data_IF_990114930254
#
_entry.id   IF_990114930254
#
_cell.length_a   1.000
_cell.length_b   1.000
_cell.length_c   1.000
_cell.angle_alpha   90.00
_cell.angle_beta   90.00
_cell.angle_gamma   90.00
#
_symmetry.space_group_name_H-M   'P 1'
#
loop_
_entity.id
_entity.type
_entity.pdbx_description
1 polymer ?
#
# COMPACT_ATOMS: atom_id res chain seq x y z
N UNK A 1 -8.55 -17.35 5.99
CA UNK A 1 -8.11 -17.36 4.65
C UNK A 1 -5.94 -16.83 4.57
N UNK A 2 -5.32 -17.12 3.76
CA UNK A 2 -3.98 -17.10 3.94
C UNK A 2 -3.74 -15.97 2.83
N UNK A 3 -3.28 -14.78 3.31
CA UNK A 3 -2.86 -13.90 2.42
C UNK A 3 -1.39 -14.09 1.52
N UNK A 4 -1.83 -14.18 0.40
CA UNK A 4 -0.84 -14.21 -1.14
C UNK A 4 -0.17 -12.86 -1.66
N UNK A 5 0.40 -13.37 -2.48
CA UNK A 5 1.38 -12.27 -3.11
C UNK A 5 1.08 -12.22 -4.83
N UNK A 6 0.70 -11.57 -5.32
CA UNK A 6 0.13 -11.67 -6.81
C UNK A 6 1.45 -10.85 -7.28
N UNK A 7 2.39 -11.17 -8.50
CA UNK A 7 3.02 -10.09 -9.01
C UNK A 7 2.03 -10.42 -10.58
N UNK A 8 2.29 -9.25 -11.27
CA UNK A 8 1.28 -9.25 -12.61
C UNK A 8 2.80 -8.97 -13.53
N UNK A 9 1.91 -9.61 -14.84
CA UNK A 9 2.49 -9.27 -16.08
C UNK A 9 3.53 -7.88 -16.34
N UNK A 10 2.48 -6.60 -15.87
CA UNK A 10 3.14 -5.50 -15.56
C UNK A 10 4.56 -5.03 -14.98
N UNK A 11 4.55 -5.66 -13.76
CA UNK A 11 5.67 -5.81 -12.84
C UNK A 11 5.14 -5.45 -11.83
N UNK A 12 3.75 -4.87 -11.52
CA UNK A 12 2.99 -4.64 -9.85
C UNK A 12 2.75 -5.95 -9.09
N UNK A 13 3.30 -5.61 -8.04
CA UNK A 13 3.40 -6.80 -6.71
C UNK A 13 1.81 -6.32 -5.90
N UNK A 14 1.22 -7.09 -5.54
CA UNK A 14 -0.05 -7.22 -4.45
C UNK A 14 0.50 -7.85 -3.72
N UNK A 15 -0.15 -7.27 -2.21
CA UNK A 15 -0.93 -8.70 -1.78
C UNK A 15 -2.16 -8.51 -1.21
N UNK A 16 -3.04 -9.17 -0.97
CA UNK A 16 -4.38 -9.55 -1.15
C UNK A 16 -4.68 -11.16 -0.48
N UNK A 17 -5.79 -11.18 -0.09
CA UNK A 17 -6.86 -12.29 0.26
C UNK A 17 -7.25 -12.81 -0.85
N UNK A 18 -7.04 -13.87 -1.46
CA UNK A 18 -7.81 -14.45 -2.63
C UNK A 18 -9.22 -15.00 -1.81
N UNK A 19 -10.38 -15.02 -2.38
CA UNK A 19 -11.56 -15.26 -1.92
C UNK A 19 -12.11 -16.07 -2.77
N UNK A 20 -11.69 -16.42 -4.02
CA UNK A 20 -12.10 -16.88 -5.00
C UNK A 20 -11.55 -17.54 -6.63
N UNK A 21 -11.47 -18.64 -7.12
CA UNK A 21 -10.46 -18.94 -7.91
C UNK A 21 -11.62 -19.23 -9.06
N UNK A 22 -11.92 -18.76 -9.95
CA UNK A 22 -13.16 -19.25 -10.73
C UNK A 22 -12.52 -18.96 -12.29
N UNK A 23 -12.52 -20.07 -13.21
CA UNK A 23 -12.20 -20.17 -14.01
C UNK A 23 -10.72 -19.52 -14.78
N UNK A 24 -11.42 -18.18 -15.65
CA UNK A 24 -10.23 -17.65 -16.14
C UNK A 24 -10.05 -15.80 -15.37
N UNK A 25 -10.36 -16.56 -14.09
CA UNK A 25 -10.77 -15.32 -13.15
C UNK A 25 -10.22 -15.66 -11.75
N UNK A 26 -9.60 -14.25 -11.02
CA UNK A 26 -9.45 -15.14 -9.64
C UNK A 26 -9.95 -13.65 -8.68
N UNK A 27 -10.66 -13.79 -7.68
CA UNK A 27 -11.52 -12.77 -6.91
C UNK A 27 -10.65 -12.71 -5.79
N UNK A 28 -10.11 -11.29 -5.53
CA UNK A 28 -9.21 -10.63 -4.56
C UNK A 28 -9.52 -10.32 -4.01
N UNK A 29 -9.75 -10.11 -2.73
CA UNK A 29 -9.98 -9.19 -1.71
C UNK A 29 -9.01 -8.19 -0.90
N UNK A 30 -9.13 -6.99 -0.22
CA UNK A 30 -8.14 -5.70 -0.07
C UNK A 30 -7.10 -5.84 -0.62
N UNK A 31 -7.08 -5.73 -1.76
CA UNK A 31 -5.40 -5.52 -2.27
C UNK A 31 -4.66 -4.16 -2.02
N UNK A 32 -2.99 -4.67 -1.44
CA UNK A 32 -2.20 -3.45 -1.33
C UNK A 32 -1.33 -3.80 -2.38
N UNK A 33 -0.75 -2.28 -2.59
CA UNK A 33 0.44 -2.63 -4.01
C UNK A 33 1.84 -2.35 -2.74
N UNK A 34 2.63 -3.62 -3.12
CA UNK A 34 3.79 -3.13 -2.10
C UNK A 34 4.85 -2.57 -3.12
N UNK A 35 5.90 -1.47 -2.33
CA UNK A 35 6.58 -0.75 -2.93
C UNK A 35 7.44 -0.49 -1.98
N UNK A 36 9.02 -0.50 -2.37
CA UNK A 36 10.08 0.15 -1.27
C UNK A 36 9.91 1.21 -1.52
N UNK A 37 10.62 2.18 -0.51
CA UNK A 37 10.95 3.15 -0.40
C UNK A 37 11.83 3.20 0.14
N UNK A 38 13.73 3.99 -0.42
CA UNK A 38 14.73 4.80 0.23
C UNK A 38 14.31 5.48 1.62
N UNK A 39 15.09 4.96 2.85
CA UNK A 39 15.09 5.72 4.07
C UNK A 39 16.15 6.11 3.93
N UNK A 40 16.68 7.50 4.40
CA UNK A 40 17.83 7.94 5.35
C UNK A 40 18.00 7.38 6.51
N UNK A 41 18.78 6.75 7.20
CA UNK A 41 18.83 6.34 8.53
C UNK A 41 20.75 6.58 9.05
N UNK A 42 20.53 6.67 10.57
CA UNK A 42 22.15 7.26 10.68
C UNK A 42 23.02 6.07 10.59
N UNK A 43 22.44 4.97 10.03
CA UNK A 43 23.26 3.99 9.47
C UNK A 43 23.65 3.84 8.00
N UNK A 44 23.15 4.47 7.44
CA UNK A 44 23.31 4.35 5.50
C UNK A 44 21.42 4.34 5.02
N UNK A 45 21.34 4.12 4.28
CA UNK A 45 19.94 4.07 3.55
C UNK A 45 19.75 2.60 3.09
N UNK A 46 18.08 2.71 3.93
CA UNK A 46 17.83 1.16 4.10
C UNK A 46 16.39 2.01 3.39
N UNK A 47 16.16 0.32 2.44
CA UNK A 47 14.58 0.32 1.87
C UNK A 47 13.55 -0.26 2.55
N UNK A 48 12.55 0.34 2.99
CA UNK A 48 11.30 0.44 3.59
C UNK A 48 10.66 -0.16 2.51
N UNK A 49 9.99 -1.56 2.97
CA UNK A 49 8.16 -1.77 2.31
C UNK A 49 7.47 -0.86 2.96
N UNK A 50 6.70 -0.72 1.83
CA UNK A 50 5.64 0.33 1.79
C UNK A 50 4.18 -0.23 0.93
N UNK A 51 3.18 -0.22 1.88
CA UNK A 51 2.08 -1.00 1.10
C UNK A 51 0.71 0.14 0.88
N UNK A 52 0.21 0.39 -0.10
CA UNK A 52 -0.68 0.90 -0.43
C UNK A 52 -1.40 0.93 -0.64
N UNK A 53 -3.64 0.75 -0.97
CA UNK A 53 -4.41 0.23 -1.12
C UNK A 53 -4.67 0.58 -2.89
N UNK A 54 -4.99 -0.90 -3.69
CA UNK A 54 -4.72 -0.77 -4.89
C UNK A 54 -6.08 0.22 -5.33
N UNK A 55 -5.33 0.78 -6.93
CA UNK A 55 -6.36 1.64 -6.96
C UNK A 55 -7.30 2.82 -5.83
N UNK A 56 -6.59 2.70 -4.89
CA UNK A 56 -7.20 3.85 -3.93
C UNK A 56 -6.85 5.30 -4.41
N UNK A 57 -7.38 6.78 -4.76
CA UNK A 57 -8.68 6.56 -4.01
C UNK A 57 -9.47 6.31 -5.03
N UNK A 58 -9.12 5.58 -6.23
CA UNK A 58 -10.11 5.69 -7.37
C UNK A 58 -11.50 4.81 -7.56
N UNK A 59 -11.30 3.90 -6.02
CA UNK A 59 -12.49 3.15 -5.49
C UNK A 59 -12.38 2.62 -4.41
N UNK A 60 -13.55 2.14 -3.99
CA UNK A 60 -13.87 1.82 -2.51
C UNK A 60 -14.08 0.56 -2.82
N UNK A 61 -14.29 -0.35 -3.49
CA UNK A 61 -14.60 -1.43 -4.22
C UNK A 61 -13.49 -2.48 -2.98
N UNK A 62 -14.08 -3.79 -2.46
CA UNK A 62 -13.04 -3.92 -1.86
C UNK A 62 -12.58 -5.25 -1.82
N UNK A 63 -13.64 -5.70 -3.27
CA UNK A 63 -13.58 -7.55 -4.33
C UNK A 63 -13.01 -6.90 -5.30
N UNK A 64 -12.14 -7.20 -6.07
CA UNK A 64 -12.35 -7.32 -7.50
C UNK A 64 -11.72 -8.19 -8.34
N UNK A 65 -12.53 -8.57 -9.40
CA UNK A 65 -12.20 -10.23 -10.53
C UNK A 65 -10.58 -9.48 -11.11
N UNK A 66 -9.37 -10.45 -11.24
CA UNK A 66 -8.85 -10.29 -11.58
C UNK A 66 -8.61 -11.19 -12.63
N UNK A 67 -8.18 -10.90 -13.76
CA UNK A 67 -7.93 -12.21 -15.29
C UNK A 67 -6.40 -13.09 -15.10
N UNK A 68 -6.61 -14.46 -14.82
CA UNK A 68 -4.99 -15.16 -14.87
C UNK A 68 -4.13 -15.10 -15.63
N UNK A 69 -4.51 -14.88 -16.94
CA UNK A 69 -4.00 -13.88 -17.96
C UNK A 69 -2.93 -12.68 -17.69
N UNK A 70 -3.01 -12.14 -17.01
CA UNK A 70 -2.54 -10.84 -16.52
C UNK A 70 -1.71 -11.19 -15.26
N UNK A 71 -1.64 -12.67 -14.41
CA UNK A 71 -0.50 -12.76 -13.47
C UNK A 71 0.98 -13.69 -13.94
N UNK A 72 1.98 -13.08 -13.43
CA UNK A 72 2.60 -13.78 -14.03
C UNK A 72 3.26 -15.45 -12.50
N UNK A 73 2.98 -14.95 -11.43
CA UNK A 73 3.05 -15.39 -10.03
C UNK A 73 2.02 -15.21 -9.07
N UNK A 74 1.46 -16.37 -8.34
CA UNK A 74 1.07 -16.04 -6.97
C UNK A 74 1.50 -16.85 -6.30
N UNK A 75 2.20 -16.16 -4.84
CA UNK A 75 3.00 -16.73 -4.12
C UNK A 75 2.25 -16.36 -2.53
N UNK A 76 2.66 -17.60 -1.65
CA UNK A 76 2.36 -17.39 0.06
C UNK A 76 3.30 -16.10 0.87
N UNK A 77 2.36 -15.32 1.17
CA UNK A 77 3.12 -13.94 1.82
C UNK A 77 3.68 -14.58 2.92
N UNK A 78 4.81 -14.09 3.43
CA UNK A 78 5.80 -14.64 4.67
C UNK A 78 4.60 -13.94 5.98
N UNK A 79 5.18 -14.88 6.80
CA UNK A 79 4.63 -14.88 8.24
C UNK A 79 4.48 -12.71 8.62
N UNK A 80 5.98 -12.34 8.42
CA UNK A 80 6.27 -10.85 8.51
C UNK A 80 5.45 -10.31 7.52
N UNK A 81 5.29 -10.06 6.55
CA UNK A 81 4.21 -9.74 5.61
C UNK A 81 3.08 -9.88 5.86
N UNK A 82 2.38 -10.84 6.12
CA UNK A 82 1.09 -11.50 6.65
C UNK A 82 0.42 -10.47 8.28
N UNK A 83 1.62 -10.21 9.00
CA UNK A 83 1.46 -9.35 10.09
C UNK A 83 1.27 -7.43 9.73
N UNK A 84 2.48 -6.96 8.75
CA UNK A 84 2.42 -6.12 8.20
C UNK A 84 1.25 -5.65 7.66
N UNK A 85 0.59 -6.63 6.53
CA UNK A 85 -0.84 -6.24 5.83
C UNK A 85 -2.22 -6.01 6.89
N UNK A 86 -1.93 -6.83 7.90
CA UNK A 86 -3.00 -6.83 8.55
C UNK A 86 -3.06 -5.84 9.60
N UNK A 87 -2.11 -5.30 9.60
CA UNK A 87 -1.62 -3.79 10.70
C UNK A 87 -1.70 -3.00 9.64
N UNK A 88 -1.62 -2.36 8.12
CA UNK A 88 -2.03 -1.84 7.73
C UNK A 88 -3.71 -1.54 7.40
N UNK A 89 -4.35 -2.72 7.07
CA UNK A 89 -5.82 -3.06 7.23
C UNK A 89 -6.41 -2.19 8.05
N UNK A 90 -6.22 -2.51 9.28
CA UNK A 90 -6.83 -1.72 10.65
C UNK A 90 -6.57 -0.48 10.33
N UNK A 91 -5.23 -0.07 10.13
CA UNK A 91 -4.42 1.63 10.30
C UNK A 91 -5.38 1.99 9.13
N UNK A 92 -6.01 1.35 8.03
CA UNK A 92 -6.31 1.84 6.86
C UNK A 92 -7.96 2.75 7.30
N UNK A 93 -8.52 1.87 8.12
CA UNK A 93 -9.77 2.37 8.36
C UNK A 93 -9.67 3.76 9.10
N UNK A 94 -8.78 3.70 10.02
CA UNK A 94 -8.67 5.22 10.42
C UNK A 94 -7.64 6.18 9.74
N UNK A 95 -6.98 6.00 8.77
CA UNK A 95 -6.33 6.55 7.84
C UNK A 95 -7.35 7.23 6.93
N UNK A 96 -8.47 5.92 6.18
CA UNK A 96 -9.37 6.56 5.18
C UNK A 96 -10.55 7.89 6.03
N UNK A 97 -10.61 7.68 7.74
CA UNK A 97 -11.39 8.44 8.12
C UNK A 97 -10.65 9.90 8.13
N UNK A 98 -9.25 9.88 8.53
CA UNK A 98 -8.31 11.27 8.21
C UNK A 98 -8.29 11.60 7.05
N UNK A 99 -8.57 10.70 5.63
CA UNK A 99 -8.21 11.45 4.77
C UNK A 99 -9.16 12.92 3.88
N UNK A 100 -10.53 12.23 4.93
CA UNK A 100 -11.93 12.55 4.85
C UNK A 100 -11.69 14.02 5.65
N UNK A 101 -11.04 13.77 6.94
CA UNK A 101 -10.80 15.02 7.42
C UNK A 101 -9.60 15.86 7.09
N UNK A 102 -8.67 15.30 6.38
CA UNK A 102 -7.35 15.60 5.97
C UNK A 102 -7.97 17.47 4.82
N UNK A 103 -8.67 17.00 4.13
CA UNK A 103 -9.36 17.64 3.11
C UNK A 103 -9.63 19.28 4.08
N UNK A 104 -9.98 18.92 4.98
CA UNK A 104 -10.45 20.31 6.15
C UNK A 104 -9.29 20.76 7.17
N UNK A 105 -8.71 19.92 7.38
CA UNK A 105 -7.82 20.28 8.61
C UNK A 105 -6.40 19.90 8.67
N UNK A 106 -5.85 18.89 7.87
CA UNK A 106 -4.67 18.42 7.70
C UNK A 106 -3.62 19.06 6.76
N UNK A 107 -4.53 20.43 5.65
CA UNK A 107 -3.55 21.23 4.65
C UNK A 107 -3.12 22.48 5.86
N UNK A 108 -3.33 22.70 7.07
CA UNK A 108 -2.61 23.47 7.60
C UNK A 108 -1.90 23.37 8.48
N UNK A 109 -1.63 21.65 8.98
CA UNK A 109 -0.79 20.76 9.65
C UNK A 109 0.50 20.77 8.71
N UNK A 110 0.13 20.26 6.85
CA UNK A 110 0.76 19.75 6.20
C UNK A 110 1.59 21.38 5.44
N UNK A 111 1.29 22.46 6.00
CA UNK A 111 1.74 23.82 5.43
C UNK A 111 2.67 24.26 6.11
N UNK A 112 2.29 23.61 8.01
CA UNK A 112 3.27 24.22 8.73
C UNK A 112 4.46 23.17 8.64
N UNK A 113 4.85 21.79 8.78
CA UNK A 113 5.31 20.60 8.36
C UNK A 113 6.31 21.45 7.01
N UNK A 114 5.90 21.37 5.68
CA UNK A 114 6.39 21.78 4.58
C UNK A 114 7.00 23.01 4.73
N UNK A 115 6.94 24.01 5.91
CA UNK A 115 7.69 24.98 5.90
C UNK A 115 8.93 25.31 6.85
N UNK A 116 8.94 24.26 7.88
CA UNK A 116 10.22 23.73 8.66
C UNK A 116 11.14 22.98 7.79
N UNK A 117 10.21 21.21 7.01
CA UNK A 117 11.09 20.96 6.54
C UNK A 117 12.09 21.60 5.21
N UNK A 118 11.35 22.49 3.94
CA UNK A 118 11.87 23.05 3.34
C UNK A 118 12.76 24.10 3.92
N UNK A 119 12.61 24.72 5.11
CA UNK A 119 13.69 25.49 5.58
C UNK A 119 15.01 24.72 6.10
N UNK A 120 14.41 23.23 6.96
CA UNK A 120 15.46 22.71 6.98
C UNK A 120 16.57 21.94 5.92
N UNK A 121 15.65 21.46 4.60
CA UNK A 121 16.03 21.85 2.88
C UNK A 121 17.42 22.73 2.71
N UNK A 122 16.69 23.92 2.75
CA UNK A 122 17.39 24.92 2.42
C UNK A 122 18.74 25.04 3.38
N UNK A 123 19.03 24.84 4.60
CA UNK A 123 20.02 25.35 5.43
C UNK A 123 21.01 24.29 5.28
N UNK A 124 20.48 23.11 4.53
CA UNK A 124 21.44 21.84 4.44
C UNK A 124 22.12 21.92 3.12
N UNK A 125 21.48 23.05 2.04
CA UNK A 125 22.08 22.93 0.80
C UNK A 125 23.20 24.34 0.99
#
# INVERSE_FOLDING_TARGET
MTQQIIKFNSGEEVVCNVVKDSGDYISIENPMKMYTVPRATKQGIVESLTLSKWMYPYTEQKICKVRKDSITTIMSASEGLKTFYRRQLEQGVKTELKVHDWEAKDLNELEEFDEEEVKKYLEAL
#
